data_IF_146368725890
#
_entry.id   IF_146368725890
#
_cell.length_a   1.000
_cell.length_b   1.000
_cell.length_c   1.000
_cell.angle_alpha   90.00
_cell.angle_beta   90.00
_cell.angle_gamma   90.00
#
_symmetry.space_group_name_H-M   'P 1'
#
loop_
_entity.id
_entity.type
_entity.pdbx_description
1 polymer ?
#
# COMPACT_ATOMS: atom_id res chain seq x y z
N UNK A 1 -14.38 5.02 -2.91
CA UNK A 1 -12.84 4.56 -2.00
C UNK A 1 -13.39 3.75 -0.82
N UNK A 2 -12.86 2.78 -0.66
CA UNK A 2 -13.19 1.78 0.60
C UNK A 2 -12.30 1.69 1.68
N UNK A 3 -13.16 2.09 2.64
CA UNK A 3 -12.39 2.14 3.74
C UNK A 3 -12.19 1.27 4.94
N UNK A 4 -11.10 1.15 5.62
CA UNK A 4 -11.02 -0.24 6.56
C UNK A 4 -10.35 0.58 7.50
N UNK A 5 -10.50 0.19 8.98
CA UNK A 5 -10.21 0.46 10.58
C UNK A 5 -8.82 -0.91 10.42
N UNK A 6 -7.33 -0.08 10.47
CA UNK A 6 -6.42 -0.66 11.37
C UNK A 6 -6.64 -1.73 12.46
N UNK A 7 -5.78 -3.07 12.18
CA UNK A 7 -6.11 -4.49 12.91
C UNK A 7 -4.44 -3.78 13.28
N UNK A 8 -4.62 -3.77 14.93
CA UNK A 8 -2.86 -3.89 15.53
C UNK A 8 -2.19 -5.11 15.30
N UNK A 9 -3.37 -6.15 15.00
CA UNK A 9 -2.52 -7.78 15.10
C UNK A 9 -1.76 -8.13 13.72
N UNK A 10 -1.98 -6.93 12.28
CA UNK A 10 -1.24 -7.03 11.80
C UNK A 10 -0.23 -6.71 11.44
N UNK A 11 1.13 -7.77 10.52
CA UNK A 11 2.56 -7.36 10.31
C UNK A 11 2.53 -7.77 8.82
N UNK A 12 3.68 -6.97 8.64
CA UNK A 12 4.22 -7.12 7.10
C UNK A 12 6.05 -7.32 7.72
N UNK A 13 6.35 -8.37 7.09
CA UNK A 13 8.04 -8.64 7.16
C UNK A 13 8.63 -7.78 6.18
N UNK A 14 10.01 -6.85 6.31
CA UNK A 14 10.22 -6.41 5.56
C UNK A 14 11.92 -6.45 5.29
N UNK A 15 12.59 -6.44 4.23
CA UNK A 15 14.21 -6.36 4.14
C UNK A 15 14.46 -4.76 4.36
N UNK A 16 14.06 -3.94 4.42
CA UNK A 16 13.98 -2.49 4.33
C UNK A 16 13.36 -1.67 3.98
N UNK A 17 13.56 -0.26 5.01
CA UNK A 17 13.07 0.50 4.89
C UNK A 17 13.73 1.65 5.15
N UNK A 18 13.16 3.00 4.28
CA UNK A 18 14.11 4.22 4.05
C UNK A 18 13.37 5.39 4.14
N UNK A 19 13.38 6.38 5.31
CA UNK A 19 12.54 7.62 4.91
C UNK A 19 13.39 8.97 5.57
N UNK A 20 13.58 9.73 5.13
CA UNK A 20 13.90 11.46 5.17
C UNK A 20 12.76 12.08 5.72
N UNK A 21 12.57 12.48 7.43
CA UNK A 21 11.84 13.41 7.62
C UNK A 21 12.71 14.78 7.55
N UNK A 22 11.37 15.77 7.87
CA UNK A 22 12.03 17.38 7.81
C UNK A 22 10.89 17.18 8.84
N UNK A 23 11.22 18.09 10.48
CA UNK A 23 10.57 18.09 11.23
C UNK A 23 10.26 19.41 11.42
N UNK A 24 9.26 20.06 11.23
CA UNK A 24 8.57 21.49 11.91
C UNK A 24 7.44 21.95 12.94
N UNK A 25 7.09 22.52 13.78
CA UNK A 25 6.56 22.82 14.75
C UNK A 25 5.92 21.24 15.16
N UNK A 26 6.46 20.45 15.15
CA UNK A 26 5.25 19.00 15.40
C UNK A 26 5.36 18.48 14.45
N UNK A 27 5.25 18.57 13.38
CA UNK A 27 4.85 17.82 12.08
C UNK A 27 6.19 17.19 11.65
N UNK A 28 5.98 16.32 10.85
CA UNK A 28 7.31 15.36 9.93
C UNK A 28 6.64 15.13 8.90
N UNK A 29 7.26 15.40 7.94
CA UNK A 29 7.02 15.65 6.80
C UNK A 29 8.07 14.70 5.93
N UNK A 30 7.50 13.76 5.43
CA UNK A 30 8.25 13.12 4.35
C UNK A 30 8.23 12.72 2.55
N UNK A 31 8.76 12.97 2.17
CA UNK A 31 8.70 12.38 0.53
C UNK A 31 9.21 11.67 -0.26
N UNK A 32 9.91 10.49 0.15
CA UNK A 32 10.69 9.47 -0.31
C UNK A 32 10.83 8.08 0.71
N UNK A 33 9.33 7.89 1.24
CA UNK A 33 9.26 6.39 2.24
C UNK A 33 9.33 5.49 1.02
N UNK A 34 10.25 4.99 1.34
CA UNK A 34 10.72 3.50 0.61
C UNK A 34 10.64 1.97 1.42
N UNK A 35 10.13 1.08 1.17
CA UNK A 35 9.78 0.22 1.68
C UNK A 35 9.65 -1.45 0.97
N UNK A 36 10.90 -2.19 0.92
CA UNK A 36 11.14 -3.13 0.37
C UNK A 36 11.09 -4.83 1.22
N UNK A 37 9.99 -5.39 0.37
CA UNK A 37 9.42 -6.89 1.53
C UNK A 37 9.96 -8.01 0.10
N UNK A 38 9.50 -9.35 0.47
CA UNK A 38 9.84 -10.02 -0.32
C UNK A 38 8.63 -10.41 -1.99
N UNK A 39 7.14 -9.61 -1.29
CA UNK A 39 6.37 -9.84 -1.98
C UNK A 39 5.80 -8.26 -2.14
N UNK A 40 6.08 -7.52 -1.59
CA UNK A 40 5.59 -6.27 -1.51
C UNK A 40 6.45 -5.08 -1.84
N UNK A 41 6.16 -3.52 -2.62
CA UNK A 41 7.22 -2.91 -2.67
C UNK A 41 6.49 -1.72 -2.30
N UNK A 42 6.41 -0.24 -1.56
CA UNK A 42 5.98 0.57 -0.80
C UNK A 42 7.06 1.60 -0.73
N UNK A 43 5.92 2.60 -1.74
CA UNK A 43 6.78 4.32 -1.54
C UNK A 43 5.95 5.03 -1.27
N UNK A 44 6.02 6.48 -0.65
CA UNK A 44 5.03 7.21 -0.30
C UNK A 44 5.47 8.30 0.29
N UNK A 45 4.46 9.22 0.50
CA UNK A 45 4.76 10.85 1.20
C UNK A 45 3.91 11.07 2.05
N UNK A 46 4.21 11.91 2.84
CA UNK A 46 2.71 12.72 3.72
C UNK A 46 3.27 13.26 4.87
N UNK A 47 2.74 13.51 5.98
CA UNK A 47 2.83 14.12 7.11
C UNK A 47 2.69 13.38 8.45
N UNK A 48 3.50 13.18 9.45
CA UNK A 48 3.18 12.78 10.34
C UNK A 48 3.08 14.05 11.78
N UNK A 49 1.85 14.27 12.27
CA UNK A 49 1.70 15.13 13.14
C UNK A 49 1.96 13.95 14.64
N UNK A 50 3.23 14.39 14.86
CA UNK A 50 3.48 14.13 16.51
C UNK A 50 2.80 14.82 17.49
N UNK A 51 2.66 16.18 17.24
CA UNK A 51 2.10 16.82 18.14
C UNK A 51 0.26 16.67 18.93
N UNK A 52 -0.21 15.89 17.54
CA UNK A 52 -1.39 15.79 17.80
C UNK A 52 -1.61 13.72 18.27
N UNK A 53 -0.74 13.60 17.68
CA UNK A 53 -0.92 11.77 17.65
C UNK A 53 -1.39 11.48 16.44
N UNK A 54 -1.17 12.15 14.88
CA UNK A 54 -2.04 12.03 13.82
C UNK A 54 -1.29 11.38 12.61
N UNK A 55 -1.61 10.92 11.90
CA UNK A 55 -1.31 10.70 10.22
C UNK A 55 -1.89 11.04 9.54
N UNK A 56 -1.56 11.77 8.25
CA UNK A 56 -1.84 11.85 6.88
C UNK A 56 -0.74 11.73 5.34
N UNK A 57 -1.15 10.09 4.90
CA UNK A 57 -0.28 9.58 4.18
C UNK A 57 -0.79 9.36 3.42
N UNK A 58 -0.03 9.34 2.00
CA UNK A 58 -0.07 8.18 0.92
C UNK A 58 0.61 7.57 0.40
N UNK A 59 0.26 5.84 0.65
CA UNK A 59 1.45 5.07 0.16
C UNK A 59 0.80 4.24 -1.12
N UNK A 60 2.08 3.89 -2.02
CA UNK A 60 1.33 3.54 -3.11
C UNK A 60 2.49 2.05 -2.45
N UNK A 61 1.32 1.05 -2.76
CA UNK A 61 1.23 -0.18 -2.33
C UNK A 61 1.92 -1.45 -3.60
N UNK A 62 2.46 -1.68 -4.36
CA UNK A 62 2.92 -2.56 -5.51
C UNK A 62 3.30 -3.50 -4.84
N UNK A 63 2.61 -5.09 -5.37
CA UNK A 63 2.52 -6.12 -5.18
C UNK A 63 3.35 -6.97 -6.53
N UNK A 64 4.07 -7.91 -5.98
CA UNK A 64 5.56 -8.20 -7.12
C UNK A 64 5.01 -9.82 -7.65
N UNK A 65 4.79 -9.35 -9.21
CA UNK A 65 4.24 -10.43 -10.12
C UNK A 65 5.27 -12.14 -9.65
N UNK A 66 6.22 -11.84 -8.99
CA UNK A 66 7.13 -13.09 -9.16
C UNK A 66 8.30 -12.99 -8.37
N UNK A 67 8.65 -14.02 -7.40
CA UNK A 67 10.04 -14.21 -6.16
C UNK A 67 11.13 -14.06 -7.08
N UNK A 68 10.76 -14.45 -8.47
CA UNK A 68 12.03 -13.80 -9.52
C UNK A 68 12.49 -12.65 -9.63
N UNK A 69 13.23 -12.57 -8.62
CA UNK A 69 13.75 -11.08 -8.03
C UNK A 69 15.18 -11.33 -7.66
N UNK A 70 15.86 -12.39 -7.59
CA UNK A 70 17.01 -12.87 -6.88
C UNK A 70 18.17 -12.37 -7.95
N UNK A 71 17.90 -11.42 -8.72
CA UNK A 71 19.09 -11.09 -10.13
C UNK A 71 19.31 -9.77 -10.16
N UNK A 72 18.36 -8.66 -9.45
CA UNK A 72 19.52 -7.20 -9.27
C UNK A 72 18.61 -6.33 -10.67
N UNK A 73 17.06 -6.74 -11.27
CA UNK A 73 16.36 -5.91 -11.81
C UNK A 73 15.58 -5.39 -11.08
N UNK A 74 15.64 -4.00 -10.56
CA UNK A 74 14.97 -3.51 -9.63
C UNK A 74 13.58 -3.14 -9.85
N UNK A 75 12.47 -3.77 -10.90
CA UNK A 75 11.72 -3.67 -11.71
C UNK A 75 10.33 -4.42 -10.95
N UNK A 76 10.32 -4.33 -10.36
CA UNK A 76 8.80 -4.94 -9.92
C UNK A 76 7.02 -4.98 -10.29
N UNK A 77 7.32 -5.54 -11.89
CA UNK A 77 5.77 -5.88 -12.63
C UNK A 77 5.10 -5.92 -11.71
N UNK A 78 3.93 -5.31 -11.28
CA UNK A 78 3.03 -5.35 -10.52
C UNK A 78 1.81 -4.03 -10.62
N UNK A 79 0.84 -4.83 -10.06
CA UNK A 79 -0.37 -3.56 -10.17
C UNK A 79 -0.15 -3.26 -8.70
N UNK A 80 0.29 -1.32 -8.64
CA UNK A 80 0.11 -0.49 -7.99
C UNK A 80 -1.30 0.17 -7.27
N UNK A 81 -1.69 0.14 -5.68
CA UNK A 81 -2.48 0.67 -5.30
C UNK A 81 -2.45 1.52 -4.22
N UNK A 82 -2.51 2.95 -4.38
CA UNK A 82 -2.97 4.08 -3.54
C UNK A 82 -3.76 3.65 -2.41
N UNK A 83 -3.07 3.92 -1.15
CA UNK A 83 -3.88 4.13 0.19
C UNK A 83 -3.03 4.99 0.80
N UNK A 84 -4.51 5.70 0.75
CA UNK A 84 -4.49 6.75 1.90
C UNK A 84 -4.84 6.49 3.36
N UNK A 85 -3.61 6.78 4.05
CA UNK A 85 -3.55 6.15 5.49
C UNK A 85 -3.55 7.62 6.78
N UNK A 86 -4.81 7.56 7.13
CA UNK A 86 -5.27 8.81 8.00
C UNK A 86 -6.18 8.60 9.05
N UNK A 87 -5.49 9.97 9.75
CA UNK A 87 -6.32 9.64 11.23
C UNK A 87 -5.62 9.73 12.63
N UNK A 88 -5.52 10.07 13.60
CA UNK A 88 -5.46 9.51 15.59
C UNK A 88 -4.50 7.97 15.21
N UNK A 89 -3.21 7.74 16.20
CA UNK A 89 -2.70 6.58 15.85
C UNK A 89 -3.51 5.71 16.43
N UNK A 90 -4.58 5.68 17.31
CA UNK A 90 -5.59 4.98 17.98
C UNK A 90 -6.94 4.65 16.83
N UNK A 91 -7.12 5.58 15.57
CA UNK A 91 -8.45 5.06 14.85
C UNK A 91 -7.67 5.47 13.28
N UNK A 92 -6.68 4.16 13.21
CA UNK A 92 -6.23 4.68 11.63
C UNK A 92 -7.26 3.97 11.09
N UNK A 93 -7.24 4.64 9.91
CA UNK A 93 -8.37 4.72 8.18
C UNK A 93 -7.39 4.54 7.33
N UNK A 94 -7.44 3.19 6.94
CA UNK A 94 -7.17 3.18 5.12
C UNK A 94 -8.09 3.10 4.06
N UNK A 95 -7.77 4.35 3.55
CA UNK A 95 -8.61 4.20 2.42
C UNK A 95 -7.92 4.22 0.77
N UNK A 96 -8.98 2.86 0.32
CA UNK A 96 -7.94 2.68 -0.94
C UNK A 96 -8.75 3.40 -2.08
N UNK A 97 -7.95 4.12 -2.88
CA UNK A 97 -8.54 4.87 -4.00
C UNK A 97 -8.35 4.07 -5.24
N UNK A 98 -9.30 2.97 -5.61
CA UNK A 98 -9.21 2.62 -7.60
C UNK A 98 -9.57 3.02 -8.15
N UNK A 99 -10.12 4.55 -8.11
CA UNK A 99 -10.71 5.75 -9.34
C UNK A 99 -9.03 5.66 -9.64
N UNK A 100 -8.11 6.35 -9.00
CA UNK A 100 -7.02 6.47 -9.40
C UNK A 100 -5.81 5.86 -9.86
N UNK A 101 -6.51 4.01 -9.97
CA UNK A 101 -5.91 3.60 -10.32
C UNK A 101 -6.15 3.23 -11.41
N UNK A 102 -7.53 3.53 -12.03
CA UNK A 102 -7.37 3.64 -13.36
C UNK A 102 -6.80 4.13 -14.53
N UNK A 103 -6.51 5.23 -13.85
CA UNK A 103 -5.11 6.20 -14.41
C UNK A 103 -3.96 5.52 -15.26
N UNK A 104 -3.34 4.71 -14.41
CA UNK A 104 -1.91 4.14 -15.53
C UNK A 104 -2.12 3.16 -16.13
N UNK A 105 -3.36 2.34 -15.74
CA UNK A 105 -2.67 0.94 -16.82
C UNK A 105 -4.27 0.26 -17.33
N UNK A 106 -5.17 1.14 -16.74
CA UNK A 106 -6.70 0.26 -16.89
C UNK A 106 -7.60 0.94 -17.46
N UNK A 107 -8.22 2.39 -18.12
CA UNK A 107 -8.43 2.78 -18.39
C UNK A 107 -9.31 2.02 -19.77
N UNK A 108 -8.52 1.08 -20.63
CA UNK A 108 -8.67 0.34 -21.50
C UNK A 108 -9.16 -0.84 -21.50
N UNK A 109 -8.96 -1.85 -20.13
CA UNK A 109 -9.23 -3.09 -19.72
C UNK A 109 -10.47 -2.84 -19.06
N UNK A 110 -10.70 -1.88 -17.93
CA UNK A 110 -11.51 -2.63 -16.85
C UNK A 110 -12.59 -1.59 -16.75
N UNK A 111 -13.14 -1.05 -18.06
CA UNK A 111 -14.56 -1.16 -18.65
C UNK A 111 -15.13 -2.42 -18.86
N UNK A 112 -14.10 -3.40 -19.29
CA UNK A 112 -14.55 -4.64 -20.36
C UNK A 112 -14.92 -5.86 -19.42
N UNK A 113 -13.98 -5.88 -18.30
CA UNK A 113 -13.95 -6.74 -17.35
C UNK A 113 -13.80 -6.66 -15.70
N UNK A 114 -14.50 -5.61 -15.37
CA UNK A 114 -14.91 -4.88 -14.14
C UNK A 114 -15.14 -5.96 -13.43
N UNK A 115 -16.07 -6.59 -13.95
CA UNK A 115 -16.94 -8.16 -12.83
C UNK A 115 -15.71 -9.20 -13.32
N UNK A 116 -15.07 -9.85 -13.97
CA UNK A 116 -14.29 -10.63 -13.85
C UNK A 116 -12.52 -10.59 -12.92
N UNK A 117 -12.44 -9.43 -13.10
CA UNK A 117 -11.11 -8.65 -12.15
C UNK A 117 -11.63 -8.95 -10.63
N UNK A 118 -12.76 -8.02 -10.65
CA UNK A 118 -13.41 -8.19 -8.83
C UNK A 118 -13.71 -9.82 -8.71
N UNK A 119 -13.96 -10.64 -9.16
CA UNK A 119 -14.13 -11.94 -8.89
C UNK A 119 -12.94 -12.31 -8.80
N UNK A 120 -11.67 -12.79 -9.69
CA UNK A 120 -10.35 -13.28 -9.36
C UNK A 120 -9.50 -12.29 -8.35
N UNK A 121 -9.94 -11.48 -7.78
CA UNK A 121 -9.14 -10.45 -6.82
C UNK A 121 -9.53 -11.07 -5.34
N UNK A 122 -11.47 -11.33 -5.19
CA UNK A 122 -11.85 -12.01 -4.52
C UNK A 122 -11.52 -13.74 -4.11
N UNK A 123 -11.13 -14.27 -4.91
CA UNK A 123 -10.73 -15.55 -5.09
C UNK A 123 -9.53 -15.90 -4.87
N UNK A 124 -8.73 -15.00 -5.12
CA UNK A 124 -6.89 -14.29 -4.61
C UNK A 124 -6.72 -14.20 -3.32
N UNK A 125 -7.44 -13.50 -2.91
CA UNK A 125 -7.60 -12.79 -1.23
C UNK A 125 -8.24 -13.92 -0.66
N UNK A 126 -9.24 -14.85 -0.87
CA UNK A 126 -9.49 -15.62 -0.13
C UNK A 126 -8.44 -17.35 0.26
N UNK A 127 -8.23 -17.93 -0.94
CA UNK A 127 -7.16 -18.55 -1.09
C UNK A 127 -5.84 -18.11 -0.44
N UNK A 128 -4.96 -16.79 -0.81
CA UNK A 128 -4.18 -16.60 0.09
C UNK A 128 -3.99 -16.34 1.72
N UNK A 129 -4.95 -16.13 1.95
CA UNK A 129 -5.82 -15.80 3.73
C UNK A 129 -5.94 -16.85 4.15
N UNK A 130 -6.79 -18.09 3.45
CA UNK A 130 -6.90 -19.36 4.17
C UNK A 130 -5.09 -20.15 3.94
N UNK A 131 -3.93 -19.77 3.21
CA UNK A 131 -2.95 -20.30 3.66
C UNK A 131 -2.01 -19.67 4.36
N UNK A 132 -2.18 -18.74 4.89
CA UNK A 132 -1.72 -17.45 5.72
C UNK A 132 -2.12 -17.99 7.39
N UNK A 133 -2.90 -18.61 7.58
CA UNK A 133 -3.59 -19.39 8.85
C UNK A 133 -3.43 -20.58 9.16
N UNK A 134 -2.87 -21.16 8.77
CA UNK A 134 -2.18 -22.58 9.16
C UNK A 134 -0.83 -22.64 9.77
#
# INVERSE_FOLDING_TARGET
AQTQSANKEEKTDFSELKATFKVHNGVAHNDDLSLKSPLLRLTGNGDINIGNDSINYLAKATLAKTLEGQGGKESVGGITVPVRVSGPFTDLKYTLDFGAMVGEAARQKIEAKKEEVKTRLQEQLKGGLKGLFK
#
